data_IF_062271277438
#
_entry.id   IF_062271277438
#
_cell.length_a   1.000
_cell.length_b   1.000
_cell.length_c   1.000
_cell.angle_alpha   90.00
_cell.angle_beta   90.00
_cell.angle_gamma   90.00
#
_symmetry.space_group_name_H-M   'P 1'
#
loop_
_entity.id
_entity.type
_entity.pdbx_description
1 polymer ?
#
# COMPACT_ATOMS: atom_id res chain seq x y z
N UNK A 1 16.91 -8.93 19.81
CA UNK A 1 16.08 -9.24 18.68
C UNK A 1 15.48 -8.57 17.49
N UNK A 2 15.28 -8.99 16.19
CA UNK A 2 15.13 -8.03 15.46
C UNK A 2 13.53 -7.98 15.28
N UNK A 3 13.19 -7.10 14.72
CA UNK A 3 11.44 -7.42 14.67
C UNK A 3 10.88 -7.08 13.45
N UNK A 4 10.02 -6.44 12.54
CA UNK A 4 9.45 -5.89 11.69
C UNK A 4 7.75 -6.77 11.49
N UNK A 5 7.79 -5.29 11.34
CA UNK A 5 5.98 -4.88 11.48
C UNK A 5 5.11 -4.34 9.92
N UNK A 6 4.29 -4.76 9.56
CA UNK A 6 3.54 -4.51 7.65
C UNK A 6 2.37 -4.41 8.43
N UNK A 7 2.07 -2.98 8.06
CA UNK A 7 0.22 -2.40 8.53
C UNK A 7 0.21 -2.20 6.54
N UNK A 8 -1.19 -2.74 6.45
CA UNK A 8 -1.84 -2.51 4.84
C UNK A 8 -2.97 -1.37 5.06
N UNK A 9 -2.43 -0.14 4.35
CA UNK A 9 -3.20 0.99 4.50
C UNK A 9 -4.37 1.23 2.78
N UNK A 10 -5.22 2.17 3.11
CA UNK A 10 -6.00 2.01 1.92
C UNK A 10 -6.84 3.56 2.16
N UNK A 11 -6.39 4.86 1.50
CA UNK A 11 -6.54 6.19 2.05
C UNK A 11 -7.54 6.80 0.65
N UNK A 12 -8.59 7.36 0.84
CA UNK A 12 -9.33 7.65 -0.10
C UNK A 12 -8.97 8.87 -0.76
N UNK A 13 -8.82 9.44 -2.16
CA UNK A 13 -8.22 10.25 -2.55
C UNK A 13 -9.54 11.44 -3.00
N UNK A 14 -9.39 12.32 -3.24
CA UNK A 14 -10.63 13.60 -3.48
C UNK A 14 -10.67 12.90 -5.21
N UNK A 15 -11.99 13.66 -5.25
CA UNK A 15 -13.02 13.95 -6.26
C UNK A 15 -11.53 14.59 -7.23
N UNK A 16 -11.66 13.83 -8.50
CA UNK A 16 -10.78 14.13 -9.96
C UNK A 16 -9.02 13.83 -10.02
N UNK A 17 -8.63 13.01 -8.47
CA UNK A 17 -7.54 12.53 -8.75
C UNK A 17 -7.48 11.75 -10.07
N UNK A 18 -6.68 12.15 -11.37
CA UNK A 18 -5.95 11.42 -12.32
C UNK A 18 -4.87 11.15 -12.35
N UNK A 19 -4.19 9.36 -12.70
CA UNK A 19 -3.02 8.88 -13.13
C UNK A 19 -2.99 8.61 -14.52
N UNK A 20 -2.66 8.75 -15.46
CA UNK A 20 -2.51 8.94 -17.21
C UNK A 20 -4.15 9.18 -17.49
N UNK A 21 -4.72 7.28 -17.47
CA UNK A 21 -5.96 7.17 -18.41
C UNK A 21 -6.96 6.61 -17.21
N UNK A 22 -6.51 6.82 -15.88
CA UNK A 22 -7.33 6.50 -15.14
C UNK A 22 -7.53 7.42 -13.52
N UNK A 23 -8.48 7.27 -13.05
CA UNK A 23 -9.28 7.69 -11.67
C UNK A 23 -8.70 7.06 -10.95
N UNK A 24 -7.81 7.63 -9.56
CA UNK A 24 -7.43 7.17 -8.83
C UNK A 24 -7.98 7.32 -7.16
N UNK A 25 -8.99 6.41 -7.08
CA UNK A 25 -9.94 6.57 -6.17
C UNK A 25 -9.15 6.46 -4.23
N UNK A 26 -8.14 5.22 -4.37
CA UNK A 26 -7.71 4.92 -2.91
C UNK A 26 -6.45 5.27 -3.30
N UNK A 27 -5.23 5.56 -2.80
CA UNK A 27 -4.51 5.46 -2.35
C UNK A 27 -3.72 4.23 -1.31
N UNK A 28 -3.32 2.85 -1.96
CA UNK A 28 -2.74 1.40 -1.07
C UNK A 28 -1.16 1.16 -0.86
N UNK A 29 -0.94 1.14 -0.31
CA UNK A 29 0.22 0.84 0.06
C UNK A 29 0.20 0.08 1.50
N UNK A 30 1.72 -0.01 1.99
CA UNK A 30 2.13 -0.84 3.10
C UNK A 30 3.12 0.39 3.91
N UNK A 31 2.98 0.53 5.22
CA UNK A 31 4.22 0.99 6.19
C UNK A 31 4.60 -0.66 6.65
N UNK A 32 5.79 -0.13 6.64
CA UNK A 32 6.65 -1.09 7.41
C UNK A 32 7.40 -0.21 8.62
N UNK A 33 7.46 -1.17 9.86
CA UNK A 33 7.96 -0.87 10.89
C UNK A 33 9.14 -1.84 11.02
N UNK A 34 10.43 -1.54 11.18
CA UNK A 34 11.92 -2.15 12.02
C UNK A 34 12.21 -1.70 12.82
N UNK A 35 12.26 -2.72 14.25
CA UNK A 35 12.56 -2.73 15.21
C UNK A 35 13.81 -3.56 15.72
N UNK A 36 15.20 -2.91 16.04
CA UNK A 36 16.37 -3.49 16.81
C UNK A 36 16.67 -2.70 18.00
N UNK A 37 17.35 -3.29 18.80
CA UNK A 37 17.91 -2.39 19.72
C UNK A 37 17.07 -1.29 20.63
N UNK A 38 16.41 -1.58 21.02
CA UNK A 38 15.05 -0.28 21.04
C UNK A 38 15.32 0.50 20.24
N UNK A 39 15.67 0.77 19.08
CA UNK A 39 15.57 1.51 18.03
C UNK A 39 14.62 0.84 16.80
N UNK A 40 13.77 1.74 16.17
CA UNK A 40 12.23 1.80 15.87
C UNK A 40 12.73 2.78 14.13
N UNK A 41 12.58 2.31 13.13
CA UNK A 41 12.72 3.06 11.89
C UNK A 41 11.53 2.38 10.92
N UNK A 42 10.83 3.56 9.93
CA UNK A 42 9.77 3.27 9.51
C UNK A 42 9.76 3.78 7.84
N UNK A 43 9.06 3.05 7.13
CA UNK A 43 9.09 3.26 5.63
C UNK A 43 7.74 3.11 5.40
N UNK A 44 7.71 3.63 3.88
CA UNK A 44 6.58 3.54 2.79
C UNK A 44 7.14 2.66 1.73
N UNK A 45 5.81 2.10 1.76
CA UNK A 45 5.97 0.79 0.16
C UNK A 45 4.20 1.46 0.10
N UNK A 46 3.84 2.01 -1.46
CA UNK A 46 2.99 2.31 -1.72
C UNK A 46 3.27 2.36 -3.44
N UNK A 47 3.47 1.57 -4.61
CA UNK A 47 3.28 1.03 -5.52
C UNK A 47 2.52 2.40 -6.37
N UNK A 48 2.83 3.29 -7.11
CA UNK A 48 2.20 4.10 -7.93
C UNK A 48 1.16 3.43 -9.67
N UNK A 49 0.16 3.23 -9.44
CA UNK A 49 -0.64 2.23 -10.48
C UNK A 49 -0.10 3.41 -11.87
N UNK A 50 0.39 2.34 -13.42
CA UNK A 50 0.93 2.86 -14.44
C UNK A 50 1.98 3.77 -13.99
N UNK A 51 2.91 3.84 -12.98
CA UNK A 51 4.50 4.65 -12.78
C UNK A 51 5.10 3.19 -11.99
N UNK A 52 5.06 2.47 -11.35
CA UNK A 52 5.72 1.10 -10.77
C UNK A 52 5.12 0.23 -11.71
N UNK A 53 6.40 -1.01 -12.03
CA UNK A 53 6.01 -2.16 -12.20
C UNK A 53 4.96 -2.73 -11.85
N UNK A 54 5.28 -3.29 -10.06
CA UNK A 54 4.89 -3.71 -9.14
C UNK A 54 3.17 -3.06 -9.32
N UNK A 55 2.85 -4.36 -8.55
CA UNK A 55 1.16 -4.01 -7.99
C UNK A 55 0.82 -4.23 -6.87
N UNK A 56 -0.03 -3.37 -5.90
CA UNK A 56 -0.27 -3.43 -4.72
C UNK A 56 -1.77 -4.41 -4.78
N UNK A 57 -1.08 -5.74 -4.07
CA UNK A 57 -2.16 -6.83 -3.67
C UNK A 57 -2.06 -6.96 -2.27
N UNK A 58 -3.53 -6.56 -1.86
CA UNK A 58 -3.91 -7.53 -0.58
C UNK A 58 -5.15 -8.14 0.03
N UNK A 59 -4.63 -9.83 0.32
CA UNK A 59 -5.86 -10.26 0.46
C UNK A 59 -7.11 -10.42 0.83
N UNK A 60 -7.56 -8.94 1.70
CA UNK A 60 -8.55 -7.94 2.01
C UNK A 60 -8.98 -7.62 1.38
N UNK A 61 -8.33 -7.40 0.04
CA UNK A 61 -9.54 -6.67 -1.23
C UNK A 61 -9.42 -7.35 -2.28
N UNK A 62 -9.62 -8.93 -1.78
CA UNK A 62 -9.81 -9.99 -2.81
C UNK A 62 -11.17 -9.71 -3.53
N UNK A 63 -12.00 -9.71 -4.23
CA UNK A 63 -13.30 -10.12 -4.45
C UNK A 63 -13.66 -11.14 -4.45
N UNK A 64 -14.50 -11.59 -3.50
CA UNK A 64 -15.31 -13.37 -3.49
C UNK A 64 -15.43 -13.00 -4.69
N UNK A 65 -14.93 -13.63 -6.02
CA UNK A 65 -16.24 -13.84 -7.21
C UNK A 65 -14.77 -15.07 -7.71
N UNK A 66 -14.70 -16.03 -7.61
CA UNK A 66 -14.42 -17.38 -8.32
C UNK A 66 -15.22 -18.18 -8.13
N UNK A 67 -15.88 -18.17 -9.16
CA UNK A 67 -17.07 -19.75 -9.32
C UNK A 67 -16.44 -20.68 -9.73
#
# INVERSE_FOLDING_TARGET
MRNAKLYSFSLPMEAGVVLRYQRLKTRDGFLVCLEQNGKQGWGEISPLPEFSHETFRNKHKMPHNLG
#
